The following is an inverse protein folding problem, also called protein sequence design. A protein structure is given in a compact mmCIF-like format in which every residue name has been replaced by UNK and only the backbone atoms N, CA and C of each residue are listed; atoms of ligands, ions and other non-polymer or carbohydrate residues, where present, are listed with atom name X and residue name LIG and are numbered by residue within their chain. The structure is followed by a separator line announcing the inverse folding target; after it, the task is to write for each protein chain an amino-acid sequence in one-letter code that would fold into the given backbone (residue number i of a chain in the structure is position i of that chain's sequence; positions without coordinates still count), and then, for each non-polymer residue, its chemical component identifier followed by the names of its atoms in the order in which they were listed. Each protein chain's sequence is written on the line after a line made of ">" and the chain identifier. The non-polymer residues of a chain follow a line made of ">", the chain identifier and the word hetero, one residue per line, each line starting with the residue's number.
data_IF_750097408066
#
_entry.id   IF_750097408066
#
_cell.length_a   1.000
_cell.length_b   1.000
_cell.length_c   1.000
_cell.angle_alpha   90.00
_cell.angle_beta   90.00
_cell.angle_gamma   90.00
#
_symmetry.space_group_name_H-M   'P 1'
#
loop_
_entity.id
_entity.type
_entity.pdbx_description
1 polymer ?
#
# COMPACT_ATOMS: atom_id res chain seq x y z
N UNK A 1 5.35 -9.44 13.14
CA UNK A 1 4.50 -8.14 13.09
C UNK A 1 4.21 -7.57 11.72
N UNK A 2 4.94 -7.34 10.92
CA UNK A 2 4.70 -7.11 9.65
C UNK A 2 3.73 -7.40 9.42
N UNK A 3 3.59 -8.70 9.11
CA UNK A 3 2.01 -9.59 8.71
C UNK A 3 1.01 -9.05 9.28
N UNK A 4 0.71 -9.49 10.40
CA UNK A 4 -0.18 -8.91 11.65
C UNK A 4 -0.80 -7.99 11.46
N UNK A 5 0.18 -6.24 11.32
CA UNK A 5 -0.21 -5.09 11.18
C UNK A 5 -0.52 -4.83 9.38
N UNK A 6 0.05 -5.17 8.46
CA UNK A 6 -0.53 -5.62 6.89
C UNK A 6 -2.12 -5.91 6.90
N UNK A 7 -2.62 -6.84 7.69
CA UNK A 7 -3.75 -7.66 7.90
C UNK A 7 -4.88 -7.20 8.25
N UNK A 8 -4.76 -6.21 9.50
CA UNK A 8 -5.40 -5.50 10.40
C UNK A 8 -5.81 -4.35 9.89
N UNK A 9 -4.64 -3.14 8.90
CA UNK A 9 -4.54 -2.49 8.35
C UNK A 9 -5.06 -2.57 7.04
N UNK A 10 -5.11 -4.06 6.40
CA UNK A 10 -6.18 -4.55 5.14
C UNK A 10 -7.80 -4.36 5.71
N UNK A 11 -8.16 -5.32 6.33
CA UNK A 11 -9.18 -5.10 7.25
C UNK A 11 -9.96 -3.61 7.83
N UNK A 12 -9.39 -2.88 8.45
CA UNK A 12 -9.69 -1.43 8.45
C UNK A 12 -10.03 -0.81 7.06
N UNK A 13 -9.38 -1.10 6.31
CA UNK A 13 -9.15 -0.52 4.85
C UNK A 13 -10.54 -0.69 4.31
N UNK A 14 -10.82 -2.28 4.05
CA UNK A 14 -11.87 -3.00 3.74
C UNK A 14 -13.49 -2.06 4.45
N UNK A 15 -13.34 -2.14 5.57
CA UNK A 15 -14.49 -1.47 6.59
C UNK A 15 -14.73 0.11 6.21
N UNK A 16 -13.26 0.79 5.67
CA UNK A 16 -13.56 1.86 5.09
C UNK A 16 -14.41 1.99 3.26
N UNK A 17 -14.02 0.95 2.67
CA UNK A 17 -15.04 0.93 1.82
C UNK A 17 -16.55 0.98 1.89
N UNK A 18 -16.91 0.07 3.08
CA UNK A 18 -18.67 0.20 3.72
C UNK A 18 -19.23 1.37 3.66
N UNK A 19 -18.42 2.55 3.24
CA UNK A 19 -18.88 3.93 3.50
C UNK A 19 -18.12 5.12 3.97
N UNK A 20 -16.97 5.22 4.23
CA UNK A 20 -16.12 6.01 4.48
C UNK A 20 -15.54 6.56 3.32
N UNK A 21 -14.90 5.92 2.03
CA UNK A 21 -14.60 6.11 0.94
C UNK A 21 -15.42 6.25 -0.17
N UNK A 22 -15.81 7.41 -1.00
CA UNK A 22 -16.27 7.34 -2.03
C UNK A 22 -16.05 6.07 -3.32
N UNK A 23 -14.71 6.42 -3.18
CA UNK A 23 -14.31 5.58 -4.13
C UNK A 23 -14.01 3.94 -3.86
N UNK A 24 -14.12 3.71 -2.66
CA UNK A 24 -14.33 2.48 -1.86
C UNK A 24 -15.63 2.10 -1.92
N UNK A 25 -16.53 2.82 -1.64
CA UNK A 25 -17.90 2.19 -1.80
C UNK A 25 -18.63 2.13 -3.15
N UNK A 26 -17.93 2.61 -4.41
CA UNK A 26 -18.34 2.54 -5.11
C UNK A 26 -17.77 0.93 -6.13
N UNK A 27 -16.48 0.39 -5.65
CA UNK A 27 -15.91 -0.88 -6.01
C UNK A 27 -16.79 -2.10 -4.98
N UNK A 28 -17.00 -1.65 -3.51
CA UNK A 28 -17.75 -2.46 -2.76
C UNK A 28 -19.14 -2.81 -3.62
N UNK A 29 -19.91 -1.78 -4.12
CA UNK A 29 -20.97 -1.94 -4.54
C UNK A 29 -21.16 -2.70 -6.40
N UNK A 30 -20.11 -2.31 -6.50
CA UNK A 30 -19.90 -3.33 -8.33
C UNK A 30 -19.15 -5.03 -7.90
N UNK A 31 -18.54 -5.16 -6.70
CA UNK A 31 -18.27 -6.70 -6.34
C UNK A 31 -17.94 -6.51 -5.08
N UNK A 32 -18.27 -6.77 -3.59
CA UNK A 32 -17.70 -6.92 -2.73
C UNK A 32 -16.74 -8.01 -2.45
N UNK A 33 -16.64 -9.11 -2.79
CA UNK A 33 -15.30 -10.21 -3.00
C UNK A 33 -14.08 -9.57 -3.73
N UNK A 34 -14.21 -9.00 -4.84
CA UNK A 34 -13.00 -8.58 -5.74
C UNK A 34 -12.49 -7.23 -4.78
N UNK A 35 -13.29 -6.43 -4.41
CA UNK A 35 -12.72 -5.03 -3.40
C UNK A 35 -12.21 -5.76 -1.96
N UNK A 36 -12.79 -7.01 -1.30
CA UNK A 36 -12.22 -8.01 -0.24
C UNK A 36 -10.62 -8.07 -0.80
N UNK A 37 -10.48 -8.68 -2.10
CA UNK A 37 -9.56 -9.14 -2.56
C UNK A 37 -8.50 -7.81 -2.98
N UNK A 38 -8.85 -6.68 -3.48
CA UNK A 38 -7.84 -5.56 -3.40
C UNK A 38 -7.67 -5.17 -1.76
N UNK A 39 -8.50 -5.46 -1.28
CA UNK A 39 -7.99 -4.70 -0.09
C UNK A 39 -7.35 -5.18 1.42
N UNK A 40 -7.44 -6.47 1.33
CA UNK A 40 -6.74 -7.35 2.28
C UNK A 40 -5.37 -8.14 1.61
N UNK A 41 -5.30 -8.57 0.90
CA UNK A 41 -4.50 -9.44 0.77
C UNK A 41 -3.07 -8.44 0.21
N UNK A 42 -3.66 -7.36 -0.47
CA UNK A 42 -2.25 -6.92 -0.79
C UNK A 42 -1.64 -6.10 0.15
N UNK A 43 -2.45 -5.69 1.17
CA UNK A 43 -1.76 -5.05 2.43
C UNK A 43 -1.42 -6.10 3.30
N UNK A 44 -1.62 -7.04 2.99
CA UNK A 44 -1.16 -8.22 3.69
C UNK A 44 0.54 -8.53 3.41
N UNK A 45 0.77 -8.71 1.64
CA UNK A 45 1.80 -9.03 1.32
C UNK A 45 2.59 -7.54 0.94
N UNK A 46 2.25 -6.64 1.20
CA UNK A 46 2.82 -4.96 1.30
C UNK A 46 3.25 -5.15 3.22
N UNK A 47 2.67 -5.95 3.47
CA UNK A 47 3.30 -5.57 5.29
C UNK A 47 4.52 -6.54 5.22
N UNK A 48 4.17 -8.15 4.90
CA UNK A 48 4.79 -8.71 4.84
C UNK A 48 6.44 -8.97 4.43
N UNK A 49 6.11 -8.40 2.90
CA UNK A 49 7.47 -8.37 2.46
C UNK A 49 9.28 -7.42 2.53
N UNK A 50 8.48 -6.38 3.37
CA UNK A 50 9.45 -5.27 3.88
C UNK A 50 9.65 -5.86 5.28
N UNK A 51 9.01 -6.68 5.92
CA UNK A 51 9.10 -6.66 7.35
C UNK A 51 10.14 -7.82 7.05
N UNK A 52 9.99 -9.01 6.11
CA UNK A 52 11.13 -10.13 5.72
C UNK A 52 12.57 -9.63 4.83
N UNK A 53 12.67 -8.11 4.26
CA UNK A 53 13.91 -7.47 3.73
C UNK A 53 14.15 -7.12 5.11
N UNK A 54 13.63 -6.51 5.92
CA UNK A 54 14.28 -6.00 6.92
C UNK A 54 15.09 -6.42 7.91
N UNK A 55 14.28 -8.18 8.42
CA UNK A 55 15.37 -9.09 8.66
C UNK A 55 16.45 -9.26 8.34
N UNK A 56 16.54 -9.46 6.84
CA UNK A 56 17.54 -10.06 6.03
C UNK A 56 18.63 -9.20 6.49
N UNK A 57 18.13 -8.28 5.99
CA UNK A 57 19.64 -6.84 6.11
C UNK A 57 19.82 -6.44 7.74
N UNK A 58 19.10 -6.86 8.66
CA UNK A 58 19.42 -6.57 10.19
C UNK A 58 20.55 -7.83 10.59
N UNK A 59 20.58 -8.92 10.00
CA UNK A 59 21.81 -9.81 10.27
C UNK A 59 23.04 -9.39 9.49
N UNK A 60 23.02 -8.56 8.64
CA UNK A 60 24.27 -7.90 8.21
C UNK A 60 24.80 -7.07 9.07
N UNK A 61 24.16 -6.62 9.85
CA UNK A 61 24.39 -5.54 11.26
C UNK A 61 24.06 -4.01 10.61
N UNK A 62 23.40 -3.99 10.08
CA UNK A 62 23.20 -2.37 9.02
C UNK A 62 21.72 -2.04 9.39
N UNK A 63 21.39 -1.78 11.11
CA UNK A 63 19.72 -1.99 11.28
C UNK A 63 19.43 -0.67 10.87
N UNK A 64 19.82 0.65 10.48
CA UNK A 64 19.63 1.61 10.47
C UNK A 64 19.24 1.92 9.01
N UNK A 65 20.48 1.39 7.77
CA UNK A 65 20.08 0.89 6.66
C UNK A 65 18.84 0.15 6.55
N UNK A 66 18.08 -1.03 7.27
CA UNK A 66 17.16 -1.95 6.75
C UNK A 66 16.27 -1.05 7.52
N UNK A 67 15.73 -0.34 8.56
CA UNK A 67 14.65 0.16 8.72
C UNK A 67 14.27 1.57 7.51
N UNK A 68 15.53 2.14 6.82
CA UNK A 68 15.51 3.04 6.12
C UNK A 68 14.51 1.88 4.87
N UNK A 69 15.27 0.98 4.22
CA UNK A 69 14.44 0.50 3.09
C UNK A 69 13.38 -0.13 3.15
N UNK A 70 13.37 -0.56 4.87
CA UNK A 70 11.75 -1.00 4.98
C UNK A 70 10.81 -0.11 4.91
N UNK A 71 10.71 1.23 5.88
CA UNK A 71 10.23 2.11 5.91
C UNK A 71 9.77 2.89 4.20
N UNK A 72 10.94 2.75 3.25
CA UNK A 72 10.38 3.18 2.04
C UNK A 72 9.65 1.58 1.60
N UNK A 73 9.91 0.56 1.37
CA UNK A 73 9.01 -0.44 0.67
C UNK A 73 7.67 -0.60 1.21
N UNK A 74 7.31 -0.42 2.66
CA UNK A 74 5.72 -0.63 2.71
C UNK A 74 5.07 0.41 1.63
N UNK A 75 4.98 1.89 1.56
CA UNK A 75 4.29 2.43 0.83
C UNK A 75 4.78 1.94 -1.13
N UNK A 76 5.52 2.28 -1.27
CA UNK A 76 6.04 1.55 -2.72
C UNK A 76 5.00 0.14 -2.73
N UNK A 77 5.25 -0.84 -2.06
CA UNK A 77 4.82 -2.37 -2.25
C UNK A 77 2.82 -2.27 -2.19
N UNK A 78 2.81 -1.33 -0.99
CA UNK A 78 1.03 -1.27 -0.79
C UNK A 78 0.87 -0.85 -2.07
N UNK A 79 1.38 0.86 -2.67
CA UNK A 79 0.39 1.14 -3.85
C UNK A 79 0.77 0.00 -5.38
N UNK A 80 1.89 -0.54 -5.18
CA UNK A 80 2.21 -1.92 -6.45
C UNK A 80 1.19 -2.62 -6.35
N UNK A 81 0.68 -2.99 -5.13
CA UNK A 81 0.18 -4.65 -5.11
C UNK A 81 -1.58 -3.90 -5.17
N UNK A 82 -1.90 -3.14 -4.40
CA UNK A 82 -2.97 -2.27 -4.70
C UNK A 82 -3.39 -2.02 -5.86
N UNK A 83 -2.57 -0.77 -6.64
CA UNK A 83 -2.79 -1.12 -8.08
C UNK A 83 -3.12 -2.10 -9.35
N UNK A 84 -2.07 -3.36 -9.31
CA UNK A 84 -1.92 -4.20 -9.59
C UNK A 84 -3.37 -5.05 -9.77
N UNK A 85 -3.44 -5.35 -8.54
CA UNK A 85 -4.79 -6.35 -8.10
C UNK A 85 -6.08 -5.59 -8.59
N UNK A 86 -5.98 -4.03 -8.65
CA UNK A 86 -7.39 -2.96 -8.93
C UNK A 86 -7.09 -3.21 -10.50
N UNK A 87 -6.14 -2.68 -11.16
CA UNK A 87 -6.40 -2.70 -12.58
C UNK A 87 -6.75 -4.55 -12.98
N UNK A 88 -6.69 -5.18 -12.85
CA UNK A 88 -6.77 -6.78 -13.02
C UNK A 88 -8.69 -7.51 -13.02
N UNK A 89 -8.86 -6.56 -11.43
CA UNK A 89 -10.46 -7.19 -11.22
C UNK A 89 -11.31 -5.75 -11.96
N UNK A 90 -10.75 -4.50 -11.85
CA UNK A 90 -11.70 -3.40 -12.24
C UNK A 90 -11.34 -2.65 -13.70
N UNK A 91 -10.75 -2.87 -13.87
CA UNK A 91 -9.95 -2.18 -15.14
C UNK A 91 -11.30 -1.98 -16.49
N UNK A 92 -11.88 -2.64 -16.56
CA UNK A 92 -12.91 -3.25 -17.33
C UNK A 92 -14.23 -2.71 -17.38
N UNK A 93 -14.91 -2.01 -15.78
CA UNK A 93 -15.67 -1.86 -15.33
C UNK A 93 -15.69 -0.11 -15.77
N UNK A 94 -16.91 0.22 -16.07
CA UNK A 94 -17.56 1.52 -16.61
C UNK A 94 -16.41 2.28 -15.82
N UNK A 95 -16.65 3.03 -14.30
CA UNK A 95 -16.18 3.80 -13.61
C UNK A 95 -14.90 3.77 -13.77
N UNK A 96 -14.44 2.58 -13.18
CA UNK A 96 -12.58 3.06 -13.79
C UNK A 96 -11.85 2.90 -15.13
N UNK A 97 -12.87 2.77 -16.26
CA UNK A 97 -13.04 3.52 -17.63
C UNK A 97 -13.53 5.19 -17.43
N UNK A 98 -14.58 5.63 -16.72
CA UNK A 98 -14.20 6.75 -16.75
C UNK A 98 -13.55 7.82 -16.44
N UNK A 99 -12.86 7.32 -15.17
CA UNK A 99 -11.58 7.68 -14.46
C UNK A 99 -10.49 7.75 -15.67
N UNK A 100 -9.79 6.40 -16.34
CA UNK A 100 -8.76 6.57 -16.99
C UNK A 100 -9.37 7.19 -18.68
N UNK A 101 -10.33 7.22 -18.77
CA UNK A 101 -10.53 8.39 -20.00
C UNK A 101 -10.57 10.72 -19.00
N UNK A 102 -10.73 10.66 -18.34
CA UNK A 102 -10.52 11.64 -17.56
C UNK A 102 -9.28 11.82 -17.44
N UNK A 103 -8.44 10.69 -17.02
CA UNK A 103 -6.63 11.04 -17.16
C UNK A 103 -6.28 10.90 -18.49
N UNK A 104 -7.09 11.11 -19.25
CA UNK A 104 -6.42 10.72 -20.52
C UNK A 104 -5.25 9.53 -20.67
N UNK A 105 -5.54 8.66 -20.35
CA UNK A 105 -5.03 7.22 -20.02
C UNK A 105 -5.33 6.22 -21.24
N UNK A 106 -4.75 6.06 -21.96
CA UNK A 106 -4.74 4.84 -23.23
C UNK A 106 -5.00 3.57 -22.97
N UNK A 107 -3.96 3.24 -21.76
CA UNK A 107 -3.57 1.88 -21.68
C UNK A 107 -3.22 2.03 -19.87
N UNK A 108 -3.87 0.69 -19.61
CA UNK A 108 -3.90 0.00 -18.11
C UNK A 108 -2.44 0.81 -17.54
N UNK A 109 -1.30 0.31 -18.02
CA UNK A 109 -0.27 1.24 -17.28
C UNK A 109 -0.34 2.61 -16.95
N UNK A 110 -0.53 3.17 -18.40
CA UNK A 110 -1.03 5.02 -18.28
C UNK A 110 -1.50 5.11 -17.10
N UNK A 111 -2.69 4.22 -17.03
CA UNK A 111 -3.80 4.99 -15.79
C UNK A 111 -3.08 4.50 -14.75
N UNK A 112 -2.13 3.98 -14.50
CA UNK A 112 -1.28 3.48 -13.09
C UNK A 112 -0.25 4.21 -13.08
N UNK A 113 0.11 4.85 -13.64
CA UNK A 113 1.24 5.90 -13.42
C UNK A 113 0.97 7.07 -13.13
N UNK A 114 -0.40 7.46 -14.00
CA UNK A 114 -1.17 8.95 -13.73
C UNK A 114 -2.04 9.31 -12.09
N UNK A 115 -2.81 8.15 -12.16
CA UNK A 115 -3.77 7.81 -11.08
C UNK A 115 -2.79 7.95 -9.55
N UNK A 116 -1.92 7.08 -9.65
CA UNK A 116 -0.95 7.24 -8.66
C UNK A 116 0.74 8.24 -8.69
N UNK A 117 0.79 8.61 -9.41
CA UNK A 117 1.91 8.95 -9.97
C UNK A 117 2.03 10.58 -9.03
N UNK A 118 1.05 11.08 -8.72
CA UNK A 118 0.92 12.63 -7.65
C UNK A 118 0.79 12.11 -6.22
N UNK A 119 -0.30 11.38 -5.95
CA UNK A 119 -0.74 10.87 -4.82
C UNK A 119 -0.05 10.00 -4.22
N UNK A 120 0.72 8.81 -4.74
CA UNK A 120 1.34 7.95 -4.48
C UNK A 120 2.99 8.65 -4.13
N UNK A 121 3.14 9.41 -5.01
CA UNK A 121 4.49 10.21 -4.59
C UNK A 121 4.97 10.69 -3.26
N UNK A 122 3.81 12.03 -3.19
CA UNK A 122 3.40 12.15 -1.89
C UNK A 122 3.05 11.35 -0.66
N UNK A 123 2.54 10.36 -0.85
CA UNK A 123 2.27 9.47 0.18
C UNK A 123 3.18 8.39 0.65
N UNK A 124 3.97 8.23 -0.62
CA UNK A 124 5.73 7.74 -0.06
C UNK A 124 6.72 8.64 0.67
N UNK A 125 6.50 9.94 -0.11
CA UNK A 125 7.68 10.79 0.52
C UNK A 125 6.73 11.22 2.15
N UNK A 126 5.56 11.12 2.27
CA UNK A 126 5.03 11.50 3.87
C UNK A 126 5.17 10.60 4.59
N UNK A 127 4.79 9.29 4.22
CA UNK A 127 4.85 8.03 4.89
C UNK A 127 6.95 7.62 5.39
N UNK A 128 7.48 8.21 4.45
CA UNK A 128 9.16 7.54 4.75
C UNK A 128 9.76 8.57 5.81
N UNK A 129 9.07 9.78 5.67
CA UNK A 129 8.98 11.31 6.77
C UNK A 129 8.50 10.95 8.05
N UNK A 130 7.70 10.50 8.04
CA UNK A 130 6.36 9.60 9.56
C UNK A 130 7.10 8.43 9.87
N UNK A 131 7.37 7.56 9.41
CA UNK A 131 7.97 6.45 9.37
C UNK A 131 9.33 6.26 9.80
N UNK A 132 10.29 6.94 9.20
CA UNK A 132 11.96 6.59 9.54
C UNK A 132 12.10 7.23 11.10
N UNK A 133 11.93 8.18 11.45
CA UNK A 133 12.00 8.64 12.84
C UNK A 133 11.36 7.86 13.74
N UNK A 134 10.02 7.25 13.77
CA UNK A 134 9.36 6.71 14.26
C UNK A 134 10.23 5.36 14.52
N UNK A 135 10.81 4.89 13.50
CA UNK A 135 11.21 3.22 13.75
C UNK A 135 12.72 3.41 14.40
N UNK A 136 13.14 4.61 13.99
CA UNK A 136 14.59 4.58 14.85
C UNK A 136 14.05 5.19 16.45
N UNK A 137 13.68 6.12 16.77
CA UNK A 137 13.05 6.07 17.99
C UNK A 137 12.58 4.40 18.65
N UNK A 138 12.36 4.09 18.06
CA UNK A 138 11.62 2.61 18.53
C UNK A 138 12.62 1.56 18.85
N UNK A 139 13.76 1.83 17.76
CA UNK A 139 14.73 0.91 17.40
C UNK A 139 15.79 1.39 18.97
N UNK A 140 15.91 2.83 19.13
CA UNK A 140 16.43 3.29 20.36
C UNK A 140 15.80 2.81 21.77
N UNK A 141 14.50 2.99 22.13
CA UNK A 141 13.52 2.58 22.86
C UNK A 141 13.77 0.87 23.53
N UNK A 142 13.88 0.60 22.44
CA UNK A 142 13.92 -1.19 22.70
C UNK A 142 15.41 -1.91 22.74
N UNK A 143 16.42 -1.40 22.45
CA UNK A 143 17.71 -2.06 21.97
C UNK A 143 18.71 -0.93 23.31
N UNK A 144 18.08 0.00 24.14
CA UNK A 144 19.06 0.86 25.06
C UNK A 144 18.30 0.25 26.33
N UNK A 145 18.13 -1.28 26.31
CA UNK A 145 18.22 -2.62 27.90
C UNK A 145 19.60 -3.22 27.50
#
# INVERSE_FOLDING_TARGET
>A
MGLILGTVFGIVSFLQCLGYSPFGEVLFSIHPFLTFLVCVPTRMLAGWIPGLIYKIICKTGKKTLASGIACFLVPLLNTLFFMSVLVICFYNTEYIQSIALSLKATNPFTFVVLFVGINGLVEMLCGMFISFPISKTLDYAIYKK
#
